data_IF_996428115022
#
_entry.id   IF_996428115022
#
_cell.length_a   1.000
_cell.length_b   1.000
_cell.length_c   1.000
_cell.angle_alpha   90.00
_cell.angle_beta   90.00
_cell.angle_gamma   90.00
#
_symmetry.space_group_name_H-M   'P 1'
#
loop_
_entity.id
_entity.type
_entity.pdbx_description
1 polymer ?
#
# COMPACT_ATOMS: atom_id res chain seq x y z
N UNK A 1 0.65 -4.60 -9.61
CA UNK A 1 1.32 -4.73 -8.01
C UNK A 1 0.63 -5.56 -7.26
N UNK A 2 1.45 -6.58 -6.83
CA UNK A 2 0.84 -7.67 -5.48
C UNK A 2 0.60 -7.24 -4.31
N UNK A 3 -0.12 -7.50 -3.72
CA UNK A 3 -0.59 -7.38 -1.95
C UNK A 3 0.56 -7.66 -1.21
N UNK A 4 1.36 -8.48 -1.91
CA UNK A 4 2.87 -8.54 -0.74
C UNK A 4 3.92 -7.26 -1.13
N UNK A 5 3.96 -6.98 -2.64
CA UNK A 5 5.09 -6.33 -2.97
C UNK A 5 4.54 -4.79 -2.35
N UNK A 6 3.23 -4.89 -2.26
CA UNK A 6 2.59 -3.27 -1.41
C UNK A 6 2.76 -3.62 -0.29
N UNK A 7 2.52 -4.77 0.53
CA UNK A 7 2.87 -4.77 1.89
C UNK A 7 4.64 -4.42 2.22
N UNK A 8 5.35 -4.50 1.63
CA UNK A 8 6.81 -4.43 1.54
C UNK A 8 7.00 -3.46 1.33
N UNK A 9 6.36 -2.48 0.43
CA UNK A 9 6.96 -1.16 0.28
C UNK A 9 6.53 0.07 1.63
N UNK A 10 5.17 -0.62 2.18
CA UNK A 10 4.57 0.37 3.23
C UNK A 10 5.04 0.05 4.29
N UNK A 11 5.70 -1.18 4.54
CA UNK A 11 6.21 -1.63 5.82
C UNK A 11 7.74 -0.77 5.87
N UNK A 12 8.30 -0.56 4.65
CA UNK A 12 9.45 -0.02 4.69
C UNK A 12 9.80 1.40 5.03
N UNK A 13 8.58 1.87 4.65
CA UNK A 13 8.44 3.26 4.36
C UNK A 13 7.80 3.85 5.81
N UNK A 14 6.71 2.74 6.47
CA UNK A 14 6.70 3.71 7.72
C UNK A 14 7.25 2.38 8.99
N UNK A 15 8.02 1.83 8.97
CA UNK A 15 8.85 1.31 9.61
C UNK A 15 8.28 -0.41 10.40
N UNK A 16 7.54 -1.09 9.93
CA UNK A 16 6.59 -1.59 10.57
C UNK A 16 7.34 -2.94 9.62
N UNK A 17 5.91 -4.69 10.13
CA UNK A 17 6.90 -5.40 9.78
C UNK A 17 5.39 -5.66 8.75
N UNK A 18 6.06 -6.10 7.62
CA UNK A 18 5.33 -6.93 6.44
C UNK A 18 3.78 -7.60 6.77
N UNK A 19 3.71 -8.84 7.50
CA UNK A 19 3.03 -9.60 7.62
C UNK A 19 1.93 -8.50 8.37
N UNK A 20 2.63 -7.58 9.40
CA UNK A 20 1.26 -6.78 9.93
C UNK A 20 0.52 -5.85 8.81
N UNK A 21 1.25 -5.30 8.21
CA UNK A 21 1.00 -4.28 6.86
C UNK A 21 -0.14 -5.69 5.85
N UNK A 22 0.52 -6.87 5.62
CA UNK A 22 -0.61 -7.43 5.07
C UNK A 22 -1.92 -7.81 5.77
N UNK A 23 -2.08 -7.90 7.09
CA UNK A 23 -2.83 -8.61 7.92
C UNK A 23 -3.91 -7.05 7.90
N UNK A 24 -3.60 -6.18 7.67
CA UNK A 24 -4.31 -4.68 7.09
C UNK A 24 -4.57 -4.44 6.10
N UNK A 25 -3.90 -5.24 5.37
CA UNK A 25 -5.22 -4.61 3.86
C UNK A 25 -5.11 -6.00 3.18
N UNK A 26 -4.89 -7.04 4.35
CA UNK A 26 -6.25 -8.31 4.00
C UNK A 26 -7.50 -8.23 4.97
N UNK A 27 -7.86 -6.58 5.33
CA UNK A 27 -9.11 -6.71 5.94
C UNK A 27 -9.14 -7.75 7.29
N UNK A 28 -7.66 -8.23 7.47
CA UNK A 28 -7.59 -8.89 9.08
C UNK A 28 -7.97 -8.41 9.96
N UNK A 29 -8.61 -8.87 11.43
CA UNK A 29 -8.31 -8.00 12.59
C UNK A 29 -6.79 -8.22 12.69
N UNK A 30 -6.37 -6.89 13.00
CA UNK A 30 -4.87 -6.46 13.43
C UNK A 30 -4.74 -5.93 14.69
N UNK A 31 -3.94 -6.32 15.68
CA UNK A 31 -3.31 -5.36 16.80
C UNK A 31 -3.05 -4.33 16.49
N UNK A 32 -2.71 -3.61 15.52
CA UNK A 32 -1.88 -2.29 15.27
C UNK A 32 -3.25 -1.16 16.23
N UNK A 33 -2.90 0.13 16.66
CA UNK A 33 -3.31 1.03 16.89
C UNK A 33 -4.35 1.64 15.36
N UNK A 34 -5.58 2.04 15.88
CA UNK A 34 -6.12 2.54 14.69
C UNK A 34 -5.55 3.66 13.70
N UNK A 35 -4.72 4.51 14.36
CA UNK A 35 -3.78 5.38 13.93
C UNK A 35 -3.05 4.99 12.98
N UNK A 36 -2.38 3.50 13.49
CA UNK A 36 -1.37 3.20 12.35
C UNK A 36 -2.52 2.27 11.21
N UNK A 37 -2.80 1.74 11.48
CA UNK A 37 -3.86 1.15 10.43
C UNK A 37 -4.63 2.21 9.76
N UNK A 38 -4.85 3.24 9.78
CA UNK A 38 -5.27 4.40 9.06
C UNK A 38 -4.38 5.04 8.12
N UNK A 39 -2.49 5.06 8.67
CA UNK A 39 -1.72 5.15 7.71
C UNK A 39 -1.09 4.81 6.92
N UNK A 40 -1.46 2.64 7.30
CA UNK A 40 -1.30 2.30 6.22
C UNK A 40 -2.02 2.16 4.90
N UNK A 41 -3.63 3.04 5.40
CA UNK A 41 -4.57 2.43 4.48
C UNK A 41 -4.27 3.58 3.45
N UNK A 42 -4.38 5.20 3.58
CA UNK A 42 -3.48 6.43 3.00
C UNK A 42 -2.62 5.44 2.44
N UNK A 43 -1.45 4.89 2.84
CA UNK A 43 -0.60 4.75 1.92
C UNK A 43 -0.64 3.92 0.84
N UNK A 44 -1.46 3.06 1.13
CA UNK A 44 -1.71 1.91 0.19
C UNK A 44 -2.48 3.07 -0.84
N UNK A 45 -3.43 3.51 -0.85
CA UNK A 45 -4.25 4.28 -1.57
C UNK A 45 -3.46 5.02 -2.61
N UNK A 46 -2.63 5.99 -2.02
CA UNK A 46 -1.75 6.54 -2.61
C UNK A 46 -0.53 5.83 -3.60
N UNK A 47 0.02 4.59 -3.07
CA UNK A 47 0.88 3.64 -3.97
C UNK A 47 0.27 3.33 -5.48
N UNK A 48 -1.37 2.32 -4.89
CA UNK A 48 -2.52 1.85 -5.75
C UNK A 48 -2.56 3.35 -7.18
N UNK A 49 -2.47 4.77 -6.98
CA UNK A 49 -3.09 5.54 -7.17
C UNK A 49 -1.99 5.95 -8.36
N UNK A 50 -0.45 6.02 -7.84
CA UNK A 50 0.89 6.04 -8.29
C UNK A 50 0.70 5.25 -9.29
N UNK A 51 0.68 3.82 -9.35
CA UNK A 51 0.51 2.62 -9.74
C UNK A 51 -0.16 2.68 -11.25
N UNK A 52 -1.41 3.57 -10.93
CA UNK A 52 -2.57 3.56 -11.63
C UNK A 52 -1.73 4.32 -12.75
N UNK A 53 -1.99 5.76 -12.48
CA UNK A 53 -1.17 6.70 -13.35
C UNK A 53 0.21 6.18 -13.86
N UNK A 54 0.91 5.36 -13.54
CA UNK A 54 2.09 5.34 -14.25
C UNK A 54 1.73 3.96 -15.00
N UNK A 55 1.05 3.15 -15.02
CA UNK A 55 0.55 2.70 -16.22
C UNK A 55 -0.63 3.40 -17.02
N UNK A 56 -1.42 4.31 -16.81
CA UNK A 56 -1.99 5.04 -17.50
C UNK A 56 -1.08 5.93 -18.77
N UNK A 57 0.17 6.29 -18.23
CA UNK A 57 1.03 7.00 -18.42
C UNK A 57 2.13 6.16 -19.95
N UNK A 58 2.49 5.11 -19.14
CA UNK A 58 2.50 3.87 -20.35
C UNK A 58 1.87 3.18 -21.54
N UNK A 59 0.34 3.56 -21.06
CA UNK A 59 -0.19 3.32 -22.45
C UNK A 59 -0.63 4.24 -23.22
N UNK A 60 -0.77 5.46 -22.95
CA UNK A 60 -0.86 7.01 -23.67
C UNK A 60 0.63 7.69 -23.30
N UNK A 61 1.75 7.56 -23.74
CA UNK A 61 2.52 8.19 -23.99
C UNK A 61 3.12 9.41 -24.66
N UNK A 62 1.98 10.20 -25.19
CA UNK A 62 1.97 10.79 -26.03
C UNK A 62 1.23 12.00 -25.67
N UNK A 63 0.51 12.59 -24.41
CA UNK A 63 0.42 13.37 -23.72
C UNK A 63 0.85 14.28 -22.72
#
# INVERSE_FOLDING_TARGET
>A
MTVDALAKRIAVRLKLRAGDVRTVLGSRKSDLPPAVVFRITEMARTLIHEELVRLDAKRHPEH
#
